data_IF_854519279756
#
_entry.id   IF_854519279756
#
_cell.length_a   1.000
_cell.length_b   1.000
_cell.length_c   1.000
_cell.angle_alpha   90.00
_cell.angle_beta   90.00
_cell.angle_gamma   90.00
#
_symmetry.space_group_name_H-M   'P 1'
#
loop_
_entity.id
_entity.type
_entity.pdbx_description
1 polymer ?
#
# COMPACT_ATOMS: atom_id res chain seq x y z
N UNK A 1 6.45 7.81 0.53
CA UNK A 1 6.24 6.45 -0.36
C UNK A 1 5.65 6.96 -1.73
N UNK A 2 5.36 6.58 -3.30
CA UNK A 2 4.33 6.55 -3.77
C UNK A 2 2.91 6.46 -3.39
N UNK A 3 2.30 7.56 -3.84
CA UNK A 3 0.81 7.81 -3.48
C UNK A 3 -0.02 7.35 -4.63
N UNK A 4 -0.06 6.03 -4.82
CA UNK A 4 -0.28 5.30 -5.44
C UNK A 4 -1.85 3.92 -5.28
N UNK A 5 -2.49 3.86 -6.20
CA UNK A 5 -3.27 2.66 -5.83
C UNK A 5 -3.30 1.27 -6.50
N UNK A 6 -2.50 1.30 -7.25
CA UNK A 6 -2.16 -0.22 -7.97
C UNK A 6 -0.86 -0.21 -8.17
N UNK A 7 -0.41 -1.35 -8.76
CA UNK A 7 0.84 -1.44 -9.18
C UNK A 7 1.00 -1.03 -10.97
N UNK A 8 -0.51 -0.76 -11.25
CA UNK A 8 -0.46 -0.21 -12.64
C UNK A 8 -0.04 1.17 -12.78
N UNK A 9 -0.18 1.63 -11.46
CA UNK A 9 -0.17 3.20 -11.95
C UNK A 9 0.94 3.88 -11.18
N UNK A 10 1.70 2.94 -10.74
CA UNK A 10 2.70 3.46 -10.04
C UNK A 10 3.74 2.97 -11.27
N UNK A 11 3.92 2.11 -12.14
CA UNK A 11 4.64 1.51 -13.54
C UNK A 11 3.96 2.68 -14.24
N UNK A 12 2.83 3.52 -14.69
CA UNK A 12 2.40 5.22 -15.13
C UNK A 12 3.22 6.22 -14.60
N UNK A 13 3.12 6.18 -13.47
CA UNK A 13 4.18 7.23 -12.56
C UNK A 13 5.36 7.32 -13.23
N UNK A 14 6.32 6.34 -13.45
CA UNK A 14 7.57 5.48 -13.74
C UNK A 14 7.72 6.24 -14.69
N UNK A 15 7.04 5.45 -15.76
CA UNK A 15 6.96 5.91 -17.06
C UNK A 15 7.03 7.42 -17.31
N UNK A 16 6.38 8.15 -17.06
CA UNK A 16 5.73 9.71 -16.68
C UNK A 16 6.72 10.67 -16.50
N UNK A 17 7.59 9.67 -15.68
CA UNK A 17 9.23 10.64 -15.67
C UNK A 17 9.00 11.35 -14.31
N UNK A 18 7.82 11.03 -13.29
CA UNK A 18 7.12 11.81 -12.12
C UNK A 18 9.19 11.67 -10.76
N UNK A 19 9.65 10.64 -11.37
CA UNK A 19 10.64 9.77 -10.13
C UNK A 19 12.06 9.86 -10.78
N UNK A 20 12.30 10.97 -12.31
CA UNK A 20 13.60 10.83 -12.88
C UNK A 20 14.63 11.44 -12.15
N UNK A 21 13.96 12.43 -11.18
CA UNK A 21 14.95 12.69 -10.37
C UNK A 21 16.22 11.83 -9.20
N UNK A 22 15.67 10.54 -9.14
CA UNK A 22 16.06 9.65 -8.50
C UNK A 22 17.00 8.74 -9.39
N UNK A 23 17.39 9.26 -10.58
CA UNK A 23 18.09 7.82 -11.55
C UNK A 23 19.29 7.83 -10.95
N UNK A 24 19.66 8.72 -10.79
CA UNK A 24 21.59 8.64 -10.62
C UNK A 24 21.85 8.15 -8.55
N UNK A 25 20.33 8.08 -8.18
CA UNK A 25 20.42 7.24 -6.57
C UNK A 25 20.00 6.42 -6.42
N UNK A 26 20.57 5.37 -5.40
CA UNK A 26 20.61 4.12 -4.89
C UNK A 26 18.84 3.94 -4.96
N UNK A 27 17.87 3.30 -5.14
CA UNK A 27 16.80 2.97 -5.28
C UNK A 27 16.40 1.79 -4.80
N UNK A 28 15.82 1.53 -3.35
CA UNK A 28 15.41 0.46 -3.15
C UNK A 28 13.52 0.05 -3.24
N UNK A 29 13.45 -1.04 -3.54
CA UNK A 29 12.26 -1.47 -3.87
C UNK A 29 11.85 -2.71 -2.91
N UNK A 30 10.41 -2.72 -2.48
CA UNK A 30 9.90 -3.58 -1.65
C UNK A 30 8.19 -3.69 -2.31
N UNK A 31 7.91 -5.01 -1.83
CA UNK A 31 6.62 -5.35 -1.48
C UNK A 31 6.44 -6.34 -0.65
N UNK A 32 4.89 -6.77 -0.43
CA UNK A 32 4.61 -7.82 0.06
C UNK A 32 5.52 -9.15 0.12
N UNK A 33 5.93 -9.89 -1.18
CA UNK A 33 6.72 -10.84 -0.81
C UNK A 33 7.34 -11.13 -1.96
N UNK A 34 8.00 -9.63 -2.82
CA UNK A 34 9.26 -9.24 -3.13
C UNK A 34 8.48 -9.61 -4.96
N UNK A 35 7.62 -10.08 -5.56
CA UNK A 35 7.20 -10.45 -6.59
C UNK A 35 6.69 -9.08 -7.71
N UNK A 36 6.11 -8.20 -6.90
CA UNK A 36 5.84 -7.18 -8.04
C UNK A 36 6.97 -6.16 -8.18
N UNK A 37 7.73 -6.21 -7.37
CA UNK A 37 9.17 -5.42 -7.31
C UNK A 37 10.01 -5.91 -8.82
N UNK A 38 10.16 -7.30 -9.18
CA UNK A 38 10.64 -7.95 -10.50
C UNK A 38 10.29 -6.70 -11.51
N UNK A 39 8.98 -6.39 -11.53
CA UNK A 39 8.62 -5.89 -12.77
C UNK A 39 8.91 -4.66 -12.71
N UNK A 40 8.71 -3.81 -11.16
CA UNK A 40 9.16 -2.39 -11.37
C UNK A 40 10.49 -2.27 -11.22
N UNK A 41 11.23 -3.05 -10.95
CA UNK A 41 12.79 -2.78 -11.52
C UNK A 41 13.26 -2.79 -12.66
N UNK A 42 12.94 -3.56 -13.41
CA UNK A 42 13.10 -4.24 -14.68
C UNK A 42 12.57 -2.43 -15.50
N UNK A 43 10.97 -1.97 -15.26
CA UNK A 43 10.76 -1.00 -15.48
C UNK A 43 11.49 0.13 -15.47
N UNK A 44 11.86 0.41 -14.25
CA UNK A 44 12.90 1.34 -13.79
C UNK A 44 14.29 1.41 -14.39
N UNK A 45 14.63 0.13 -14.51
CA UNK A 45 16.29 -0.03 -15.14
C UNK A 45 15.74 0.36 -16.86
N UNK A 46 14.77 0.14 -17.30
CA UNK A 46 14.49 0.69 -18.70
C UNK A 46 14.54 1.95 -19.09
N UNK A 47 14.44 2.70 -18.19
CA UNK A 47 14.12 4.12 -17.48
C UNK A 47 15.16 4.92 -17.20
N UNK A 48 16.19 4.19 -16.85
CA UNK A 48 17.60 4.69 -16.94
C UNK A 48 18.23 5.13 -15.97
N UNK A 49 17.27 4.30 -14.80
CA UNK A 49 17.94 4.12 -12.90
C UNK A 49 19.10 3.33 -13.10
N UNK A 50 20.10 3.93 -12.27
CA UNK A 50 21.62 3.46 -12.35
C UNK A 50 21.56 2.13 -10.96
N UNK A 51 21.22 2.35 -9.83
CA UNK A 51 21.06 2.00 -8.94
C UNK A 51 19.91 1.34 -8.53
N UNK A 52 18.53 -0.16 -8.84
CA UNK A 52 18.19 -0.48 -8.27
C UNK A 52 17.95 -1.80 -7.52
N UNK A 53 17.80 -2.04 -6.41
CA UNK A 53 17.76 -2.90 -5.28
C UNK A 53 16.19 -3.21 -5.17
N UNK A 54 16.27 -4.56 -4.35
CA UNK A 54 14.78 -5.47 -3.85
C UNK A 54 15.24 -5.71 -2.94
N UNK A 55 14.28 -5.56 -1.78
CA UNK A 55 14.19 -6.04 -0.43
C UNK A 55 14.30 -7.85 -0.47
N UNK A 56 15.26 -8.79 -0.67
CA UNK A 56 14.70 -10.03 -1.07
C UNK A 56 13.45 -10.78 0.22
N UNK A 57 13.22 -10.99 -0.59
CA UNK A 57 12.07 -11.77 -0.19
C UNK A 57 10.16 -10.51 0.55
N UNK A 58 10.83 -9.60 0.52
CA UNK A 58 9.93 -8.78 0.47
C UNK A 58 9.82 -8.21 1.99
N UNK A 59 8.96 -7.32 2.06
CA UNK A 59 8.71 -6.48 3.70
C UNK A 59 8.27 -7.38 4.40
N UNK A 60 7.67 -8.81 4.31
CA UNK A 60 7.44 -9.65 5.21
C UNK A 60 8.71 -10.74 6.05
N UNK A 61 9.49 -10.80 4.68
CA UNK A 61 10.53 -11.36 5.46
C UNK A 61 11.85 -10.12 6.00
N UNK A 62 11.67 -9.39 6.00
CA UNK A 62 12.60 -7.92 6.28
C UNK A 62 11.55 -8.24 7.92
N UNK A 63 10.20 -7.81 8.19
CA UNK A 63 10.03 -7.71 9.13
C UNK A 63 10.11 -8.68 10.57
N UNK A 64 10.03 -10.10 9.76
CA UNK A 64 10.17 -11.21 10.41
C UNK A 64 11.81 -11.35 10.54
N UNK A 65 12.86 -11.02 10.14
CA UNK A 65 13.82 -11.09 10.54
C UNK A 65 14.13 -9.60 11.61
N UNK A 66 13.74 -8.63 11.11
CA UNK A 66 13.76 -7.51 12.05
C UNK A 66 13.24 -6.76 13.43
N UNK A 67 12.18 -7.50 13.22
CA UNK A 67 10.51 -6.70 14.00
C UNK A 67 10.12 -5.79 13.46
N UNK A 68 10.33 -4.79 15.02
CA UNK A 68 9.90 -3.22 15.25
C UNK A 68 11.63 -2.22 15.29
N UNK A 69 12.51 -3.32 15.45
CA UNK A 69 13.83 -3.01 15.71
C UNK A 69 14.88 -2.62 14.01
N UNK A 70 13.78 -2.39 12.82
CA UNK A 70 14.69 -2.12 12.03
C UNK A 70 14.03 -0.53 11.30
N UNK A 71 13.92 -0.47 10.19
CA UNK A 71 13.32 1.06 9.08
C UNK A 71 11.89 0.48 8.57
N UNK A 72 10.96 -0.30 9.49
CA UNK A 72 9.76 -0.39 9.28
C UNK A 72 9.20 -0.06 10.32
N UNK A 73 7.95 0.74 10.37
CA UNK A 73 7.35 1.35 11.57
C UNK A 73 5.95 1.18 11.04
N UNK A 74 5.04 0.71 12.16
CA UNK A 74 3.35 0.68 12.15
C UNK A 74 3.43 -1.00 11.18
N UNK A 75 1.83 -1.32 11.06
CA UNK A 75 1.20 -2.82 10.42
C UNK A 75 1.51 -2.85 9.10
N UNK A 76 1.82 -4.34 8.57
CA UNK A 76 1.79 -4.24 7.15
C UNK A 76 0.28 -4.40 7.07
N UNK A 77 -0.31 -3.89 6.00
CA UNK A 77 -1.42 -4.15 5.15
C UNK A 77 -1.27 -5.57 4.21
N UNK A 78 -2.20 -6.87 4.71
CA UNK A 78 -2.01 -7.72 3.88
C UNK A 78 -3.66 -8.41 2.80
N UNK A 79 -3.30 -8.80 2.16
CA UNK A 79 -4.75 -8.96 0.98
C UNK A 79 -5.00 -10.74 1.67
N UNK A 80 -5.48 -10.70 2.97
CA UNK A 80 -6.13 -12.03 3.27
C UNK A 80 -6.76 -11.75 5.08
N UNK A 81 -7.56 -12.62 4.99
CA UNK A 81 -9.05 -12.21 6.24
C UNK A 81 -8.32 -11.16 7.73
N UNK A 82 -6.82 -11.11 7.52
CA UNK A 82 -6.20 -10.48 9.13
C UNK A 82 -6.35 -8.92 8.44
N UNK A 83 -6.15 -9.01 7.48
CA UNK A 83 -6.11 -7.45 6.81
C UNK A 83 -4.65 -6.32 7.26
N UNK A 84 -4.34 -6.71 8.39
CA UNK A 84 -2.92 -6.20 8.97
C UNK A 84 -2.85 -7.21 9.38
N UNK A 85 -1.66 -7.33 9.55
CA UNK A 85 -0.31 -7.74 10.48
C UNK A 85 1.00 -6.94 11.10
N UNK A 86 1.61 -7.33 12.58
CA UNK A 86 2.22 -6.45 13.01
C UNK A 86 3.37 -7.40 12.86
N UNK A 87 4.35 -7.30 12.96
CA UNK A 87 6.05 -7.94 12.87
C UNK A 87 6.39 -8.11 15.08
N UNK A 88 5.74 -7.76 15.65
CA UNK A 88 6.23 -7.31 16.96
C UNK A 88 4.67 -6.80 17.80
N UNK A 89 4.87 -7.16 19.31
CA UNK A 89 3.74 -6.61 19.88
C UNK A 89 4.09 -5.16 20.31
N UNK A 90 4.93 -4.74 20.00
CA UNK A 90 5.30 -2.89 19.79
C UNK A 90 4.82 -2.42 18.64
N UNK A 91 4.73 -2.53 17.78
CA UNK A 91 4.31 -2.24 16.17
C UNK A 91 3.04 -0.79 16.72
N UNK A 92 3.73 0.32 16.50
CA UNK A 92 2.86 1.66 16.42
C UNK A 92 1.78 1.52 15.47
N UNK A 93 0.84 1.70 16.20
CA UNK A 93 -0.51 2.45 15.12
C UNK A 93 -0.32 3.81 14.76
N UNK A 94 -0.04 3.74 13.46
CA UNK A 94 0.66 4.77 12.74
C UNK A 94 -0.89 5.33 11.80
N UNK A 95 -1.61 4.63 11.67
CA UNK A 95 -3.13 4.82 10.81
C UNK A 95 -3.79 5.63 11.68
N UNK A 96 -4.98 6.71 10.97
CA UNK A 96 -5.99 7.55 11.13
C UNK A 96 -7.23 6.72 10.68
N UNK A 97 -8.67 7.08 12.03
CA UNK A 97 -10.00 6.95 11.48
C UNK A 97 -9.98 7.64 10.49
N UNK A 98 -10.84 7.67 9.36
CA UNK A 98 -11.00 8.41 7.83
C UNK A 98 -12.29 9.66 8.70
N UNK A 99 -12.96 8.69 9.85
CA UNK A 99 -13.92 9.54 10.15
C UNK A 99 -13.66 10.55 11.17
N UNK A 100 -13.19 9.98 12.56
CA UNK A 100 -13.07 10.55 13.52
C UNK A 100 -11.62 10.95 13.82
N UNK A 101 -10.51 10.66 13.11
CA UNK A 101 -9.01 10.58 13.11
C UNK A 101 -8.64 9.78 14.13
N UNK A 102 -9.11 9.05 14.77
CA UNK A 102 -8.56 7.89 16.16
C UNK A 102 -7.86 7.10 15.82
N UNK A 103 -6.69 6.93 15.95
CA UNK A 103 -5.63 6.14 15.68
C UNK A 103 -6.07 4.49 15.58
N UNK A 104 -5.84 4.00 14.28
CA UNK A 104 -6.52 2.76 13.76
C UNK A 104 -5.53 1.86 13.18
N UNK A 105 -5.77 0.71 13.46
CA UNK A 105 -5.30 -0.66 11.99
C UNK A 105 -6.36 -1.00 11.36
N UNK A 106 -7.46 -0.93 11.44
CA UNK A 106 -8.14 -1.79 11.06
C UNK A 106 -8.51 -1.23 9.69
N UNK A 107 -8.55 -2.34 8.71
CA UNK A 107 -9.12 -1.87 7.40
C UNK A 107 -10.53 -2.67 7.33
N UNK A 108 -11.04 -2.09 6.30
CA UNK A 108 -12.85 -1.59 5.93
C UNK A 108 -13.02 -1.39 4.62
N UNK A 109 -13.63 -2.78 3.76
CA UNK A 109 -14.37 -2.09 2.39
C UNK A 109 -15.64 -0.99 2.79
N UNK A 110 -15.47 -0.10 1.99
CA UNK A 110 -16.68 0.76 1.51
C UNK A 110 -17.63 0.06 1.25
N UNK A 111 -18.72 0.13 2.30
CA UNK A 111 -20.17 -0.73 2.11
C UNK A 111 -21.09 -0.60 0.88
N UNK A 112 -20.43 0.77 0.18
CA UNK A 112 -21.16 0.61 -1.32
C UNK A 112 -20.52 -0.13 -2.09
N UNK A 113 -21.25 -1.16 -2.84
CA UNK A 113 -20.65 -1.97 -4.08
C UNK A 113 -20.27 -1.25 -5.11
N UNK A 114 -20.91 -0.17 -5.21
CA UNK A 114 -20.05 0.94 -6.98
C UNK A 114 -18.76 1.34 -5.74
N UNK A 115 -18.19 1.89 -5.01
CA UNK A 115 -17.03 2.10 -4.68
C UNK A 115 -15.92 1.68 -4.32
N UNK A 116 -16.34 0.24 -3.39
CA UNK A 116 -15.08 -1.16 -2.97
C UNK A 116 -13.96 -0.53 -2.02
N UNK A 117 -13.51 0.85 -1.53
CA UNK A 117 -12.61 1.42 -1.12
C UNK A 117 -12.08 0.88 -0.14
N UNK A 118 -10.99 0.66 0.41
CA UNK A 118 -10.29 -0.14 1.26
C UNK A 118 -10.16 1.35 1.86
N UNK A 119 -10.92 1.72 3.51
CA UNK A 119 -10.76 2.73 4.62
C UNK A 119 -10.13 2.18 5.85
N UNK A 120 -9.40 3.34 5.96
CA UNK A 120 -9.04 3.27 7.92
C UNK A 120 -10.09 3.34 8.44
N UNK A 121 -10.93 2.41 9.44
CA UNK A 121 -12.23 2.96 10.18
C UNK A 121 -11.70 2.25 11.87
N UNK A 122 -11.92 2.98 12.95
CA UNK A 122 -11.77 2.62 13.98
C UNK A 122 -13.13 1.76 14.41
N UNK A 123 -12.85 0.63 15.31
CA UNK A 123 -14.23 0.14 15.93
C UNK A 123 -15.26 0.54 16.12
N UNK A 124 -15.16 1.63 16.68
CA UNK A 124 -16.46 2.66 16.95
C UNK A 124 -17.44 3.12 15.76
N UNK A 125 -16.67 3.84 14.42
CA UNK A 125 -16.80 4.03 13.73
C UNK A 125 -17.18 2.84 12.22
N UNK A 126 -16.18 1.54 12.64
CA UNK A 126 -16.59 0.68 11.34
C UNK A 126 -18.27 0.09 11.86
N UNK A 127 -18.41 0.08 13.07
CA UNK A 127 -20.21 0.21 13.59
C UNK A 127 -20.75 0.70 13.28
N UNK A 128 -20.75 2.08 12.95
CA UNK A 128 -21.77 3.19 12.58
C UNK A 128 -21.74 3.19 11.30
N UNK A 129 -20.66 2.97 10.32
CA UNK A 129 -20.95 3.39 8.91
C UNK A 129 -21.38 2.56 8.10
N UNK A 130 -22.01 0.99 8.31
CA UNK A 130 -22.63 0.39 7.95
C UNK A 130 -24.17 0.54 6.84
N UNK A 131 -24.48 2.09 7.48
CA UNK A 131 -25.29 2.37 6.75
C UNK A 131 -25.73 4.10 5.63
N UNK A 132 -24.69 4.55 5.95
CA UNK A 132 -24.09 6.15 5.49
C UNK A 132 -23.46 5.80 4.14
N UNK A 133 -24.23 6.40 3.41
CA UNK A 133 -23.37 6.64 1.79
C UNK A 133 -22.30 7.25 1.47
N UNK A 134 -21.38 6.33 1.31
CA UNK A 134 -19.76 7.00 0.91
C UNK A 134 -19.70 8.39 0.16
N UNK A 135 -19.07 9.05 0.80
CA UNK A 135 -18.89 10.46 0.00
C UNK A 135 -17.42 10.18 -0.62
N UNK A 136 -16.85 9.12 -1.12
CA UNK A 136 -16.03 8.78 -1.54
C UNK A 136 -16.20 9.19 -3.51
N UNK A 137 -15.09 9.88 -3.75
CA UNK A 137 -14.98 10.75 -5.04
C UNK A 137 -15.32 9.17 -6.19
N UNK A 138 -16.36 8.55 -6.88
CA UNK A 138 -16.51 7.59 -7.37
C UNK A 138 -16.05 7.84 -9.13
N UNK A 139 -15.60 9.03 -9.34
CA UNK A 139 -15.22 9.24 -10.68
C UNK A 139 -13.93 9.09 -10.90
N UNK A 140 -12.99 8.21 -9.68
CA UNK A 140 -12.04 6.97 -10.47
C UNK A 140 -12.83 5.70 -10.12
N UNK A 141 -13.76 5.38 -10.79
CA UNK A 141 -14.28 4.09 -11.54
C UNK A 141 -13.01 3.14 -12.40
N UNK A 142 -12.67 1.97 -11.28
CA UNK A 142 -11.65 0.86 -11.71
C UNK A 142 -12.11 0.52 -13.29
N UNK A 143 -11.96 0.82 -14.15
CA UNK A 143 -12.29 -0.06 -15.58
C UNK A 143 -11.86 -1.23 -15.27
N UNK A 144 -12.93 -2.53 -14.55
CA UNK A 144 -13.02 -3.85 -14.62
C UNK A 144 -12.95 -4.14 -16.16
N UNK A 145 -12.78 -3.68 -16.73
CA UNK A 145 -13.07 -4.50 -18.40
C UNK A 145 -11.61 -5.22 -19.00
N UNK A 146 -10.95 -5.40 -17.91
CA UNK A 146 -9.48 -6.16 -18.35
C UNK A 146 -8.89 -7.14 -17.24
N UNK A 147 -9.98 -7.83 -16.97
CA UNK A 147 -10.03 -9.13 -16.23
C UNK A 147 -10.59 -10.39 -17.21
N UNK A 148 -9.80 -10.84 -18.46
CA UNK A 148 -9.81 -11.74 -19.05
C UNK A 148 -8.91 -12.78 -18.86
#
# INVERSE_FOLDING_TARGET
MPDVETSRDFVAEIESGKYDHLKDKPVVTYCTGGIRCEVLSAVMKTRGFQEVYQVKGGIVRYGNKFGDDGLWDGSLYVFDDRMAMDFSSKAKTIGECESCSAPTKIFVNCSNIACHKLVLLCEPCAAKDRSSGCEHDLSKKRDSSLIG
#
